data_IF_105688367376
#
_entry.id   IF_105688367376
#
_cell.length_a   1.000
_cell.length_b   1.000
_cell.length_c   1.000
_cell.angle_alpha   90.00
_cell.angle_beta   90.00
_cell.angle_gamma   90.00
#
_symmetry.space_group_name_H-M   'P 1'
#
loop_
_entity.id
_entity.type
_entity.pdbx_description
1 polymer ?
#
# COMPACT_ATOMS: atom_id res chain seq x y z
N UNK A 1 -94.24 -2.00 -7.44
CA UNK A 1 -94.78 -2.47 -8.70
C UNK A 1 -94.04 -1.27 -10.08
N UNK A 2 -93.35 -1.47 -10.81
CA UNK A 2 -93.24 -1.03 -11.83
C UNK A 2 -91.17 -0.99 -11.84
N UNK A 3 -90.75 -2.23 -12.81
CA UNK A 3 -90.18 -2.38 -14.04
C UNK A 3 -89.17 -1.44 -14.32
N UNK A 4 -87.75 -2.85 -14.86
CA UNK A 4 -86.93 -2.05 -15.07
C UNK A 4 -86.85 -1.54 -16.27
N UNK A 5 -86.39 -0.17 -16.99
CA UNK A 5 -85.94 0.15 -18.45
C UNK A 5 -84.07 -0.05 -19.15
N UNK A 6 -84.17 -0.70 -20.18
CA UNK A 6 -82.51 -0.92 -20.08
C UNK A 6 -82.11 0.11 -21.12
N UNK A 7 -80.51 0.47 -20.73
CA UNK A 7 -79.98 1.30 -22.25
C UNK A 7 -80.12 2.53 -22.27
N UNK A 8 -79.39 3.11 -21.86
CA UNK A 8 -78.50 4.72 -22.50
C UNK A 8 -76.66 4.47 -22.46
N UNK A 9 -76.03 3.94 -22.95
CA UNK A 9 -75.04 4.66 -23.70
C UNK A 9 -74.55 5.83 -23.74
N UNK A 10 -73.75 6.59 -22.67
CA UNK A 10 -73.31 7.50 -23.05
C UNK A 10 -72.04 7.68 -22.78
N UNK A 11 -71.03 7.53 -23.94
CA UNK A 11 -69.64 7.76 -23.79
C UNK A 11 -69.24 9.27 -23.03
N UNK A 12 -68.50 9.14 -21.73
CA UNK A 12 -67.48 9.90 -21.57
C UNK A 12 -66.57 9.48 -21.39
N UNK A 13 -65.79 9.51 -22.18
CA UNK A 13 -64.30 9.25 -22.37
C UNK A 13 -63.41 10.80 -21.27
N UNK A 14 -63.33 10.03 -20.33
CA UNK A 14 -62.79 10.81 -19.49
C UNK A 14 -60.98 10.70 -19.58
N UNK A 15 -60.39 11.16 -20.30
CA UNK A 15 -59.52 12.05 -20.56
C UNK A 15 -59.04 12.13 -19.22
N UNK A 16 -58.47 11.02 -18.16
CA UNK A 16 -57.14 11.42 -17.25
C UNK A 16 -56.22 12.09 -18.05
N UNK A 17 -55.97 13.00 -18.59
CA UNK A 17 -54.65 14.31 -18.38
C UNK A 17 -54.12 13.81 -17.27
N UNK A 18 -53.37 12.69 -17.13
CA UNK A 18 -52.18 12.68 -15.72
C UNK A 18 -51.29 14.04 -16.00
N UNK A 19 -51.93 15.04 -15.48
CA UNK A 19 -50.76 15.55 -14.69
C UNK A 19 -49.52 15.17 -14.29
N UNK A 20 -48.80 14.92 -14.93
CA UNK A 20 -47.14 14.33 -14.12
C UNK A 20 -46.50 15.72 -13.09
N UNK A 21 -47.13 15.66 -12.03
CA UNK A 21 -46.36 17.58 -11.26
C UNK A 21 -44.97 17.35 -11.36
N UNK A 22 -44.44 18.79 -11.51
CA UNK A 22 -43.39 18.93 -11.36
C UNK A 22 -42.61 17.81 -10.61
N UNK A 23 -41.03 17.48 -11.22
CA UNK A 23 -40.16 17.08 -10.16
C UNK A 23 -39.82 17.30 -8.90
N UNK A 24 -39.67 16.55 -8.29
CA UNK A 24 -39.93 17.07 -6.12
C UNK A 24 -38.42 17.63 -6.63
N UNK A 25 -38.32 18.84 -5.40
CA UNK A 25 -37.16 19.29 -5.14
C UNK A 25 -35.87 18.00 -4.97
N UNK A 26 -34.48 18.17 -5.32
CA UNK A 26 -33.51 17.96 -5.02
C UNK A 26 -33.41 17.17 -3.93
N UNK A 27 -33.12 16.00 -3.23
CA UNK A 27 -33.01 15.66 -1.71
C UNK A 27 -31.58 16.37 -1.51
N UNK A 28 -31.46 16.29 0.32
CA UNK A 28 -30.51 17.04 0.82
C UNK A 28 -29.24 16.23 0.70
N UNK A 29 -27.95 17.01 0.37
CA UNK A 29 -26.92 16.45 0.57
C UNK A 29 -26.62 15.29 1.35
N UNK A 30 -25.94 13.81 1.32
CA UNK A 30 -26.05 12.62 2.16
C UNK A 30 -24.66 13.57 3.42
N UNK A 31 -24.74 12.82 4.44
CA UNK A 31 -23.72 12.85 5.54
C UNK A 31 -22.03 13.12 5.16
N UNK A 32 -21.07 13.51 5.26
CA UNK A 32 -20.01 13.25 5.60
C UNK A 32 -19.34 12.00 5.94
N UNK A 33 -18.50 11.79 5.40
CA UNK A 33 -18.02 10.14 5.66
C UNK A 33 -17.35 9.74 6.64
N UNK A 34 -17.04 8.27 7.02
CA UNK A 34 -15.98 9.10 8.59
C UNK A 34 -14.67 8.96 8.05
N UNK A 35 -13.79 9.55 9.07
CA UNK A 35 -13.04 10.09 9.28
C UNK A 35 -11.32 8.53 8.62
N UNK A 36 -10.69 8.75 8.16
CA UNK A 36 -9.96 7.49 7.73
C UNK A 36 -9.03 6.80 8.57
N UNK A 37 -8.58 5.97 8.69
CA UNK A 37 -7.50 5.74 9.83
C UNK A 37 -6.25 6.51 10.17
N UNK A 38 -5.69 6.39 11.16
CA UNK A 38 -4.66 7.36 11.01
C UNK A 38 -3.45 6.61 10.18
N UNK A 39 -2.70 7.38 9.72
CA UNK A 39 -1.47 7.23 8.76
C UNK A 39 -0.22 5.88 9.48
N UNK A 40 0.25 5.01 9.01
CA UNK A 40 0.86 4.48 9.06
C UNK A 40 2.17 5.80 8.91
N UNK A 41 3.81 5.17 10.33
CA UNK A 41 4.49 5.77 10.43
C UNK A 41 5.58 5.53 9.44
N UNK A 42 6.30 5.72 8.42
CA UNK A 42 7.25 5.62 7.62
C UNK A 42 8.63 5.89 8.61
N UNK A 43 9.28 4.78 8.41
CA UNK A 43 10.45 5.25 8.84
C UNK A 43 11.66 4.75 8.25
N UNK A 44 12.97 5.66 8.35
CA UNK A 44 14.18 5.47 7.31
C UNK A 44 15.61 5.01 8.42
N UNK A 45 16.36 3.81 7.71
CA UNK A 45 17.74 3.75 7.86
C UNK A 45 18.88 4.53 6.52
N UNK A 46 19.43 4.69 6.66
CA UNK A 46 20.70 6.06 6.36
C UNK A 46 22.03 4.45 6.85
N UNK A 47 22.49 3.45 5.56
CA UNK A 47 23.75 2.89 5.69
C UNK A 47 24.74 2.91 4.67
N UNK A 48 26.19 2.80 5.42
CA UNK A 48 27.11 1.99 4.51
C UNK A 48 27.11 1.09 4.37
N UNK A 49 26.70 0.06 3.18
CA UNK A 49 27.36 -1.54 2.87
C UNK A 49 28.56 -1.69 3.08
N UNK A 50 28.95 -3.02 3.65
CA UNK A 50 30.24 -3.07 4.25
C UNK A 50 29.99 -4.68 3.70
N UNK A 51 31.35 -5.51 3.48
CA UNK A 51 31.29 -7.02 3.36
C UNK A 51 30.96 -7.86 3.95
N UNK A 52 30.88 -7.71 5.61
CA UNK A 52 30.08 -8.15 6.47
C UNK A 52 28.45 -8.53 6.68
N UNK A 53 27.87 -7.50 6.11
CA UNK A 53 26.63 -7.60 5.94
C UNK A 53 26.39 -8.97 4.90
N UNK A 54 26.82 -9.31 4.17
CA UNK A 54 26.53 -10.06 3.08
C UNK A 54 26.34 -11.45 4.12
N UNK A 55 25.41 -12.55 3.85
CA UNK A 55 25.28 -13.33 4.49
C UNK A 55 25.67 -14.53 4.26
N UNK A 56 25.93 -15.15 5.04
CA UNK A 56 27.34 -16.96 4.71
C UNK A 56 26.33 -17.73 3.75
N UNK A 57 24.86 -18.12 4.32
CA UNK A 57 23.78 -18.85 3.52
C UNK A 57 24.13 -18.92 2.53
N UNK A 58 24.19 -17.20 2.03
CA UNK A 58 24.47 -16.95 0.37
C UNK A 58 24.77 -15.58 0.52
N UNK A 59 26.09 -15.45 -0.48
CA UNK A 59 26.74 -14.10 -0.61
C UNK A 59 26.41 -13.33 -1.54
N UNK A 60 25.23 -13.70 -1.83
CA UNK A 60 24.52 -12.75 -2.90
C UNK A 60 23.12 -11.70 -1.73
N UNK A 61 23.30 -11.94 -0.84
CA UNK A 61 22.66 -11.52 0.05
C UNK A 61 22.99 -10.37 0.90
N UNK A 62 22.58 -8.80 1.00
CA UNK A 62 22.80 -8.10 2.23
C UNK A 62 21.83 -8.31 3.42
N UNK A 63 21.75 -8.22 4.56
CA UNK A 63 21.16 -7.85 5.44
C UNK A 63 21.05 -6.50 6.01
N UNK A 64 19.98 -5.65 6.32
CA UNK A 64 20.32 -4.56 6.47
C UNK A 64 18.91 -4.61 8.09
N UNK A 65 19.82 -5.03 8.96
CA UNK A 65 18.65 -4.63 10.45
C UNK A 65 17.95 -3.07 10.56
N UNK A 66 16.81 -3.53 10.86
CA UNK A 66 15.43 -2.26 11.39
C UNK A 66 16.02 -1.75 12.25
N UNK A 67 16.76 -2.47 13.56
CA UNK A 67 17.23 -1.46 14.48
C UNK A 67 15.99 -0.65 15.21
N UNK A 68 14.82 -1.29 15.37
CA UNK A 68 13.64 -0.86 15.55
C UNK A 68 12.81 -1.76 16.19
N UNK A 69 12.49 -1.30 17.50
CA UNK A 69 11.49 -2.55 17.99
C UNK A 69 10.59 -2.42 18.12
N UNK A 70 9.52 -2.10 16.88
CA UNK A 70 8.49 -2.01 16.33
C UNK A 70 8.24 -2.73 14.96
N UNK A 71 9.76 -2.93 14.95
CA UNK A 71 10.02 -3.80 14.16
C UNK A 71 9.08 -5.40 13.66
N UNK A 72 8.75 -6.11 12.85
CA UNK A 72 7.79 -7.32 12.72
C UNK A 72 8.50 -8.13 11.41
N UNK A 73 7.65 -9.58 11.36
CA UNK A 73 7.43 -10.10 10.32
C UNK A 73 6.47 -9.58 9.36
N UNK A 74 5.93 -8.09 9.64
CA UNK A 74 4.54 -7.75 8.68
C UNK A 74 5.19 -6.14 8.07
N UNK A 75 6.78 -6.27 8.96
CA UNK A 75 7.74 -4.44 8.10
C UNK A 75 7.57 -4.75 6.78
N UNK A 76 7.09 -3.42 6.35
CA UNK A 76 7.09 -3.41 4.84
C UNK A 76 8.17 -2.79 4.22
N UNK A 77 9.36 -2.81 3.52
CA UNK A 77 9.87 -1.80 2.78
C UNK A 77 9.59 -1.38 1.76
N UNK A 78 9.06 -0.04 1.79
CA UNK A 78 8.50 0.57 0.36
C UNK A 78 9.62 1.29 -0.57
N UNK A 79 11.09 1.58 -0.28
CA UNK A 79 11.63 1.97 -0.56
C UNK A 79 13.25 1.46 -0.60
N UNK A 80 14.25 1.61 -1.55
CA UNK A 80 15.76 1.27 -1.43
C UNK A 80 16.02 2.12 -2.53
N UNK A 81 16.91 2.63 -2.14
CA UNK A 81 17.92 3.82 -2.49
C UNK A 81 19.51 3.62 -2.97
N UNK A 82 20.89 3.98 -3.45
CA UNK A 82 21.63 4.21 -3.26
C UNK A 82 21.97 5.85 -3.36
N UNK A 83 22.86 6.49 -2.82
CA UNK A 83 23.96 7.57 -2.66
C UNK A 83 24.54 7.68 -3.94
N UNK A 84 24.02 8.47 -5.49
CA UNK A 84 25.31 8.26 -5.95
C UNK A 84 26.13 9.41 -6.13
N UNK A 85 27.28 10.06 -7.19
CA UNK A 85 28.41 10.81 -6.41
C UNK A 85 27.94 12.27 -6.56
N UNK A 86 26.83 12.64 -7.22
CA UNK A 86 25.87 13.97 -6.96
C UNK A 86 25.55 14.17 -5.61
N UNK A 87 25.28 13.07 -4.93
CA UNK A 87 24.51 12.88 -3.91
C UNK A 87 23.12 12.79 -3.75
N UNK A 88 22.69 12.26 -4.77
CA UNK A 88 20.87 12.37 -5.10
C UNK A 88 20.90 11.05 -5.07
N UNK A 89 19.65 10.53 -4.23
CA UNK A 89 19.58 9.13 -4.32
C UNK A 89 18.62 8.82 -5.07
N UNK A 90 18.90 7.44 -5.57
CA UNK A 90 18.37 6.70 -7.09
C UNK A 90 18.30 5.42 -6.39
N UNK A 91 17.09 4.98 -6.76
CA UNK A 91 16.22 4.10 -6.84
C UNK A 91 16.77 3.16 -6.96
N UNK A 92 17.01 1.58 -6.07
CA UNK A 92 17.50 0.37 -6.74
C UNK A 92 16.75 -0.35 -7.53
N UNK A 93 16.78 0.01 -8.96
CA UNK A 93 15.78 -0.37 -9.65
C UNK A 93 16.31 -1.40 -10.95
N UNK A 94 17.58 -1.83 -10.44
CA UNK A 94 18.66 -3.13 -11.59
C UNK A 94 17.52 -4.25 -11.62
N UNK A 95 17.48 -4.76 -12.65
CA UNK A 95 16.70 -6.26 -13.00
C UNK A 95 17.65 -7.28 -12.04
N UNK A 96 18.70 -6.78 -11.22
CA UNK A 96 18.95 -7.82 -10.46
C UNK A 96 19.28 -7.70 -8.83
N UNK A 97 18.82 -6.24 -8.58
CA UNK A 97 18.93 -5.55 -7.57
C UNK A 97 17.96 -5.57 -6.73
N UNK A 98 16.91 -6.59 -5.92
CA UNK A 98 15.35 -6.39 -5.58
C UNK A 98 15.51 -6.63 -3.97
N UNK A 99 14.71 -6.00 -3.46
CA UNK A 99 13.96 -6.06 -2.31
C UNK A 99 13.26 -7.89 -2.26
N UNK A 100 13.81 -8.62 -1.67
CA UNK A 100 13.36 -10.27 -1.12
C UNK A 100 12.27 -9.92 -0.30
N UNK A 101 12.44 -9.87 0.80
CA UNK A 101 11.53 -9.73 2.08
C UNK A 101 12.45 -9.03 4.07
N UNK A 102 11.41 -8.95 4.61
CA UNK A 102 11.83 -8.97 5.71
C UNK A 102 11.88 -10.34 6.40
N UNK A 103 12.92 -10.64 7.21
CA UNK A 103 13.80 -11.96 7.82
C UNK A 103 13.66 -11.41 9.34
N UNK A 104 13.53 -12.66 9.91
CA UNK A 104 14.45 -12.80 11.44
C UNK A 104 15.48 -12.93 11.21
N UNK A 105 17.05 -12.01 10.96
CA UNK A 105 18.02 -12.80 10.57
C UNK A 105 18.91 -12.70 11.83
N UNK A 106 19.58 -14.40 12.14
CA UNK A 106 19.94 -14.59 13.00
C UNK A 106 21.47 -15.51 12.25
N UNK A 107 22.05 -15.88 13.36
CA UNK A 107 23.11 -16.60 12.80
C UNK A 107 24.09 -17.05 10.83
N UNK A 108 23.60 -17.24 10.61
CA UNK A 108 24.16 -17.31 8.91
C UNK A 108 23.75 -15.98 7.95
N UNK A 109 22.31 -15.57 8.61
CA UNK A 109 21.75 -14.28 7.99
C UNK A 109 22.05 -13.10 8.46
N UNK A 110 23.08 -13.27 9.98
CA UNK A 110 23.13 -12.07 10.62
C UNK A 110 24.62 -11.92 10.59
N UNK A 111 25.15 -10.46 11.00
CA UNK A 111 26.63 -10.47 11.09
C UNK A 111 26.57 -9.34 12.81
N UNK A 112 27.99 -9.18 13.20
CA UNK A 112 28.40 -8.67 14.16
C UNK A 112 27.37 -9.71 15.55
N UNK A 113 27.12 -10.79 15.47
CA UNK A 113 26.44 -11.33 16.24
C UNK A 113 24.89 -10.55 16.64
N UNK A 114 24.74 -9.89 15.93
CA UNK A 114 23.27 -9.64 16.25
C UNK A 114 22.38 -10.70 15.85
N UNK A 115 21.14 -10.28 16.21
CA UNK A 115 19.74 -10.79 15.73
C UNK A 115 18.56 -9.87 15.80
N UNK A 116 17.88 -9.90 14.98
CA UNK A 116 16.35 -8.94 15.10
C UNK A 116 15.89 -8.82 13.88
N UNK A 117 14.27 -8.26 13.33
CA UNK A 117 13.80 -7.88 11.89
C UNK A 117 15.14 -7.25 11.27
N UNK A 118 15.05 -7.70 9.97
CA UNK A 118 16.32 -7.22 8.68
C UNK A 118 15.65 -7.29 7.27
N UNK A 119 15.86 -6.25 6.63
CA UNK A 119 15.58 -6.28 5.05
C UNK A 119 16.57 -6.93 4.23
N UNK A 120 16.38 -7.73 3.73
CA UNK A 120 17.21 -8.57 2.52
C UNK A 120 17.43 -7.96 1.35
N UNK A 121 18.20 -7.78 0.89
CA UNK A 121 18.40 -7.10 -0.36
C UNK A 121 18.97 -8.07 -1.41
N UNK A 122 18.76 -8.29 -1.88
CA UNK A 122 19.67 -9.40 -3.18
C UNK A 122 20.78 -8.20 -3.98
N UNK A 123 21.98 -8.37 -4.07
CA UNK A 123 23.18 -8.02 -5.01
C UNK A 123 24.40 -9.42 -4.98
N UNK A 124 23.73 -9.71 -6.48
CA UNK A 124 24.52 -10.86 -7.04
C UNK A 124 26.18 -10.44 -7.20
N UNK A 125 26.20 -8.86 -7.94
CA UNK A 125 27.51 -7.94 -8.62
C UNK A 125 28.16 -7.26 -7.25
N UNK A 126 27.68 -7.60 -6.09
CA UNK A 126 27.87 -6.57 -4.90
C UNK A 126 28.73 -5.23 -5.37
N UNK A 127 27.79 -4.66 -6.47
CA UNK A 127 27.65 -3.44 -6.64
C UNK A 127 27.68 -2.30 -5.52
N UNK A 128 26.94 -2.93 -4.65
CA UNK A 128 26.40 -2.17 -3.12
C UNK A 128 27.37 -1.92 -2.17
N UNK A 129 28.40 -2.63 -2.40
CA UNK A 129 29.65 -2.65 -0.89
C UNK A 129 30.26 -1.09 -1.30
N UNK A 130 30.34 -0.26 0.25
CA UNK A 130 30.44 1.19 -0.13
C UNK A 130 29.72 2.11 -0.25
N UNK A 131 28.75 2.03 -1.01
CA UNK A 131 27.53 2.65 -0.81
C UNK A 131 26.90 2.78 0.04
N UNK A 132 26.73 4.08 0.05
CA UNK A 132 25.14 4.66 1.08
C UNK A 132 24.21 4.02 0.75
N UNK A 133 23.25 3.31 1.95
CA UNK A 133 21.99 2.63 0.80
C UNK A 133 20.85 3.64 2.01
N UNK A 134 19.92 4.19 1.45
CA UNK A 134 18.84 4.91 2.63
C UNK A 134 17.51 3.86 1.97
N UNK A 135 17.35 2.91 3.23
CA UNK A 135 15.77 1.99 3.30
C UNK A 135 15.11 3.09 4.11
N UNK A 136 13.22 2.89 3.48
CA UNK A 136 12.03 3.20 3.95
C UNK A 136 11.48 1.93 4.24
N UNK A 137 10.21 1.99 5.69
CA UNK A 137 10.19 1.05 5.61
C UNK A 137 9.33 1.33 6.16
N UNK A 138 7.98 0.71 6.76
CA UNK A 138 6.61 0.45 7.79
C UNK A 138 6.70 -0.25 8.52
N UNK A 139 7.09 -0.36 10.03
CA UNK A 139 7.44 -1.21 10.74
C UNK A 139 6.14 -2.61 11.10
#
# INVERSE_FOLDING_TARGET
MIKASKTALLLLTGIFISCEGPEGPTGPEGPTGPEGPPGETVKEIQIVVAEKMYTQGNPYWITIYYEDLNASENTSVIFVAYKNVNGVWVSIESYDLYFCCTIYASGEYGYDNKSGYAALIYDPDKDLIGKEIKLLYIP
#
